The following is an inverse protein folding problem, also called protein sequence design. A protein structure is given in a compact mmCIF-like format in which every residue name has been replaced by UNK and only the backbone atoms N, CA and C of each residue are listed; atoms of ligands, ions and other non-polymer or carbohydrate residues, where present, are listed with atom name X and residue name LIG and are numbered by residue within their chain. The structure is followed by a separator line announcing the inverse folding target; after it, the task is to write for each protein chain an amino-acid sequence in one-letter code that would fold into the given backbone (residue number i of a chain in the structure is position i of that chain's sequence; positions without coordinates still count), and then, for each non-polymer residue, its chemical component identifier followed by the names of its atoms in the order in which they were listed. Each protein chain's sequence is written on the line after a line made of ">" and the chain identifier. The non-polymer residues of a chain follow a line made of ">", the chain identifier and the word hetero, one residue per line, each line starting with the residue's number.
data_IF_597991814098
#
_entry.id   IF_597991814098
#
_cell.length_a   1.000
_cell.length_b   1.000
_cell.length_c   1.000
_cell.angle_alpha   90.00
_cell.angle_beta   90.00
_cell.angle_gamma   90.00
#
_symmetry.space_group_name_H-M   'P 1'
#
loop_
_entity.id
_entity.type
_entity.pdbx_description
1 polymer ?
#
# COMPACT_ATOMS: atom_id res chain seq x y z
N UNK A 1 -8.19 5.71 -13.22
CA UNK A 1 -7.17 5.78 -12.28
C UNK A 1 -6.92 4.96 -11.23
N UNK A 2 -6.30 4.12 -10.96
CA UNK A 2 -6.35 2.94 -9.65
C UNK A 2 -5.45 3.45 -8.69
N UNK A 3 -6.07 4.74 -8.11
CA UNK A 3 -5.96 5.35 -7.02
C UNK A 3 -7.13 5.59 -5.52
N UNK A 4 -7.07 5.15 -4.22
CA UNK A 4 -7.72 5.31 -3.41
C UNK A 4 -7.82 5.57 -2.13
N UNK A 5 -8.27 6.56 -1.64
CA UNK A 5 -8.01 6.70 -0.39
C UNK A 5 -8.91 6.76 0.58
N UNK A 6 -7.75 6.71 2.09
CA UNK A 6 -8.34 6.22 2.82
C UNK A 6 -9.46 6.88 3.46
N UNK A 7 -11.11 6.43 4.11
CA UNK A 7 -11.73 7.53 4.39
C UNK A 7 -11.30 7.70 5.91
N UNK A 8 -10.37 7.23 6.32
CA UNK A 8 -10.43 7.95 8.36
C UNK A 8 -9.60 8.97 8.06
N UNK A 9 -8.44 8.79 7.23
CA UNK A 9 -6.96 10.01 7.13
C UNK A 9 -6.86 10.89 6.29
N UNK A 10 -7.49 10.32 5.00
CA UNK A 10 -7.78 11.10 3.49
C UNK A 10 -6.42 10.90 2.64
N UNK A 11 -5.31 10.04 2.94
CA UNK A 11 -4.39 9.60 2.48
C UNK A 11 -4.77 8.65 1.55
N UNK A 12 -4.13 9.09 0.01
CA UNK A 12 -4.00 8.41 -1.13
C UNK A 12 -3.72 7.35 -1.21
N UNK A 13 -3.92 6.05 -1.97
CA UNK A 13 -3.08 5.48 -2.37
C UNK A 13 -3.13 4.56 -3.22
N UNK A 14 -2.36 3.88 -4.32
CA UNK A 14 -2.09 3.66 -5.48
C UNK A 14 -2.70 2.32 -5.58
N UNK A 15 -3.87 1.25 -6.03
CA UNK A 15 -4.16 0.23 -6.29
C UNK A 15 -3.14 -0.74 -6.82
N UNK A 16 -2.69 -1.71 -6.51
CA UNK A 16 -1.70 -2.66 -6.94
C UNK A 16 -2.83 -4.06 -7.42
N UNK A 17 -2.79 -4.61 -7.98
CA UNK A 17 -3.27 -6.60 -8.13
C UNK A 17 -2.35 -7.07 -6.57
N UNK A 18 -2.79 -8.46 -5.98
CA UNK A 18 -2.76 -9.04 -4.86
C UNK A 18 -1.45 -10.17 -5.61
N UNK A 19 -1.16 -10.07 -6.80
CA UNK A 19 0.05 -10.93 -6.90
C UNK A 19 1.14 -10.00 -7.27
N UNK A 20 1.54 -8.77 -7.65
CA UNK A 20 2.21 -7.77 -7.30
C UNK A 20 2.54 -7.60 -6.01
N UNK A 21 1.76 -7.23 -4.93
CA UNK A 21 1.96 -7.21 -3.90
C UNK A 21 2.90 -8.31 -2.68
N UNK A 22 2.79 -9.79 -3.37
CA UNK A 22 3.28 -10.77 -3.07
C UNK A 22 4.26 -10.83 -3.78
N UNK A 23 4.91 -10.37 -5.11
CA UNK A 23 5.67 -10.27 -5.33
C UNK A 23 6.74 -9.32 -4.46
N UNK A 24 6.38 -8.11 -4.46
CA UNK A 24 6.77 -7.23 -3.81
C UNK A 24 7.33 -7.72 -2.22
N UNK A 25 6.55 -7.97 -1.64
CA UNK A 25 6.83 -9.10 -0.10
C UNK A 25 7.75 -10.20 -0.56
N UNK A 26 7.64 -11.01 -1.03
CA UNK A 26 9.20 -11.89 -1.50
C UNK A 26 9.98 -10.85 -1.50
N UNK A 27 10.29 -10.04 -2.22
CA UNK A 27 11.42 -8.97 -3.21
C UNK A 27 12.01 -8.35 -1.65
N UNK A 28 11.41 -7.58 -1.34
CA UNK A 28 11.82 -7.20 0.20
C UNK A 28 12.05 -7.69 1.36
N UNK A 29 11.67 -8.96 1.63
CA UNK A 29 11.96 -10.10 2.52
C UNK A 29 13.01 -10.77 2.01
N UNK A 30 13.39 -10.87 0.51
CA UNK A 30 14.93 -11.81 0.05
C UNK A 30 15.56 -10.64 0.65
N UNK A 31 15.91 -8.99 0.38
CA UNK A 31 16.55 -8.52 0.72
C UNK A 31 16.93 -8.22 1.87
N UNK A 32 15.62 -8.13 3.36
CA UNK A 32 16.72 -8.36 4.22
C UNK A 32 16.95 -9.21 4.65
N UNK A 33 17.19 -10.34 4.40
CA UNK A 33 17.84 -11.85 4.56
C UNK A 33 18.94 -11.82 4.00
N UNK A 34 19.36 -11.15 2.95
CA UNK A 34 20.82 -10.78 1.93
C UNK A 34 21.20 -10.45 2.65
N UNK A 35 20.54 -9.35 4.01
CA UNK A 35 21.25 -8.72 4.68
C UNK A 35 21.73 -9.10 6.12
N UNK A 36 21.59 -9.92 5.81
CA UNK A 36 21.19 -10.39 7.72
C UNK A 36 20.10 -10.63 8.32
N UNK A 37 19.16 -9.71 8.21
CA UNK A 37 18.01 -9.45 9.01
C UNK A 37 17.13 -9.95 8.64
N UNK A 38 15.99 -10.10 9.82
CA UNK A 38 14.68 -10.94 9.74
C UNK A 38 13.51 -10.54 8.70
N UNK A 39 13.03 -10.91 8.43
CA UNK A 39 12.03 -10.68 7.52
C UNK A 39 10.90 -9.98 7.92
N UNK A 40 10.70 -8.68 7.33
CA UNK A 40 9.38 -8.29 8.26
C UNK A 40 7.96 -7.64 7.50
N UNK A 41 8.41 -7.81 5.61
CA UNK A 41 7.51 -7.17 5.15
C UNK A 41 6.21 -8.68 5.19
N UNK A 42 4.82 -8.25 5.26
CA UNK A 42 3.77 -9.40 4.88
C UNK A 42 2.71 -8.59 4.15
N UNK A 43 2.12 -9.66 3.48
CA UNK A 43 0.86 -9.30 2.33
C UNK A 43 -0.27 -8.28 3.11
N UNK A 44 -0.68 -8.63 5.13
CA UNK A 44 -1.42 -8.03 5.37
C UNK A 44 -1.10 -6.28 5.21
N UNK A 45 0.48 -5.88 5.67
CA UNK A 45 0.57 -4.28 5.48
C UNK A 45 -0.10 -3.55 4.44
N UNK A 46 -0.09 -4.45 3.01
CA UNK A 46 -0.93 -4.12 1.66
C UNK A 46 -2.39 -3.85 1.65
N UNK A 47 -2.93 -4.54 3.22
CA UNK A 47 -4.27 -4.24 3.04
C UNK A 47 -4.90 -3.11 4.15
N UNK A 48 -3.81 -2.68 4.56
CA UNK A 48 -3.91 -0.99 5.72
C UNK A 48 -3.56 0.35 4.86
N UNK A 49 -3.93 1.39 5.63
CA UNK A 49 -3.15 2.23 5.02
C UNK A 49 -1.77 2.28 6.20
N UNK A 50 -1.08 2.72 5.39
CA UNK A 50 0.15 3.26 6.04
C UNK A 50 0.66 4.32 6.99
N UNK A 51 -0.63 5.27 6.67
CA UNK A 51 -0.71 6.15 7.81
C UNK A 51 -1.04 5.79 9.26
N UNK A 52 -2.62 5.28 8.77
CA UNK A 52 -3.40 5.07 9.85
C UNK A 52 -3.75 3.74 10.70
N UNK A 53 -3.58 2.63 9.80
CA UNK A 53 -3.99 1.43 10.10
C UNK A 53 -5.35 1.08 9.30
N UNK A 54 -5.85 1.98 8.96
CA UNK A 54 -7.43 1.43 8.79
C UNK A 54 -7.56 0.19 7.80
N UNK A 55 -8.49 -0.52 7.48
CA UNK A 55 -8.36 -1.52 6.30
C UNK A 55 -9.07 -0.57 5.09
N UNK A 56 -8.12 -1.52 3.92
CA UNK A 56 -8.42 -1.22 2.38
C UNK A 56 -9.81 -1.51 1.80
N UNK A 57 -10.40 -2.36 2.72
CA UNK A 57 -11.85 -2.62 1.94
C UNK A 57 -13.15 -1.26 2.38
N UNK A 58 -12.26 -0.37 2.93
CA UNK A 58 -13.43 1.04 2.97
C UNK A 58 -12.93 2.11 2.72
N UNK A 59 -12.17 2.23 1.61
CA UNK A 59 -11.48 3.19 0.92
C UNK A 59 -12.23 3.74 -0.25
N UNK A 60 -12.12 4.66 -0.69
CA UNK A 60 -13.12 5.55 -1.30
C UNK A 60 -12.15 5.65 -3.03
N UNK A 61 -12.79 6.13 -3.89
CA UNK A 61 -12.04 6.40 -4.89
C UNK A 61 -11.73 7.47 -4.69
N UNK A 62 -10.07 7.89 -5.08
CA UNK A 62 -9.20 9.14 -5.09
C UNK A 62 -9.86 10.35 -6.07
N UNK A 63 -10.16 11.43 -6.15
CA UNK A 63 -10.34 12.55 -6.88
C UNK A 63 -8.70 12.84 -7.25
N UNK A 64 -8.95 13.71 -8.63
CA UNK A 64 -7.51 14.35 -9.27
C UNK A 64 -6.90 15.26 -7.95
N UNK A 65 -7.83 15.98 -7.78
CA UNK A 65 -7.62 16.89 -6.10
C UNK A 65 -7.35 16.72 -4.99
N UNK A 66 -7.37 15.55 -4.52
CA UNK A 66 -7.37 14.83 -3.51
C UNK A 66 -5.28 14.73 -3.02
N UNK A 67 -4.48 14.61 -4.25
CA UNK A 67 -3.53 14.39 -4.22
C UNK A 67 -2.68 15.50 -4.60
N UNK A 68 -1.77 16.09 -4.25
CA UNK A 68 -0.99 17.33 -5.14
C UNK A 68 0.08 16.67 -5.80
N UNK A 69 0.27 17.05 -7.63
CA UNK A 69 1.04 16.54 -8.30
C UNK A 69 2.19 16.57 -7.91
N UNK A 70 3.16 15.44 -8.22
CA UNK A 70 4.79 14.70 -7.77
C UNK A 70 4.79 14.34 -6.33
N UNK A 71 3.28 14.07 -5.78
CA UNK A 71 3.03 13.15 -4.52
C UNK A 71 3.96 11.74 -4.94
N UNK A 72 4.86 10.80 -3.88
CA UNK A 72 4.59 9.57 -4.04
C UNK A 72 3.70 9.13 -3.17
N UNK A 73 3.05 8.57 -3.32
CA UNK A 73 2.18 7.39 -2.87
C UNK A 73 2.37 5.93 -2.58
N UNK A 74 1.71 5.50 -1.69
CA UNK A 74 2.12 4.04 -1.04
C UNK A 74 0.75 3.26 -1.53
N UNK A 75 1.61 2.15 -2.09
CA UNK A 75 0.20 1.05 -2.76
C UNK A 75 -0.04 0.34 -1.63
N UNK A 76 -1.46 -0.33 -1.89
CA UNK A 76 -2.46 -0.80 -0.98
C UNK A 76 -2.99 -2.16 -2.23
N UNK A 77 -3.71 -3.19 -1.96
CA UNK A 77 -4.50 -3.88 -2.39
C UNK A 77 -6.13 -3.78 -1.48
N UNK A 78 -7.32 -3.84 -2.52
CA UNK A 78 -7.93 -3.68 -2.42
C UNK A 78 -8.51 -5.21 -2.38
N UNK A 79 -9.45 -5.79 -1.43
CA UNK A 79 -9.99 -7.38 -1.23
C UNK A 79 -11.20 -7.14 -2.20
#
# INVERSE_FOLDING_TARGET
>A
MNQYKCHNCGWVHAVIPLVQAEAAVLAANEYYLSKGLAPTETLESYLKCVRCGASSDKFLPARPSDVPFGTTIDTVVMP
#
